data_IF_801511267399
#
_entry.id   IF_801511267399
#
_cell.length_a   1.000
_cell.length_b   1.000
_cell.length_c   1.000
_cell.angle_alpha   90.00
_cell.angle_beta   90.00
_cell.angle_gamma   90.00
#
_symmetry.space_group_name_H-M   'P 1'
#
loop_
_entity.id
_entity.type
_entity.pdbx_description
1 polymer ?
#
# COMPACT_ATOMS: atom_id res chain seq x y z
N UNK A 1 35.42 -17.41 1.40
CA UNK A 1 34.34 -16.20 1.29
C UNK A 1 33.74 -16.62 3.44
N UNK A 2 33.93 -15.39 4.08
CA UNK A 2 33.72 -15.59 5.57
C UNK A 2 32.16 -15.33 5.28
N UNK A 3 31.66 -16.32 5.89
CA UNK A 3 30.01 -16.32 5.84
C UNK A 3 30.05 -15.47 7.74
N UNK A 4 29.74 -14.05 7.48
CA UNK A 4 28.97 -12.87 8.15
C UNK A 4 27.80 -13.52 8.44
N UNK A 5 27.92 -14.16 9.98
CA UNK A 5 25.98 -14.76 10.44
C UNK A 5 26.15 -13.45 10.56
N UNK A 6 25.07 -12.88 9.31
CA UNK A 6 24.26 -11.26 9.75
C UNK A 6 23.14 -11.38 10.84
N UNK A 7 23.69 -11.72 12.14
CA UNK A 7 22.53 -11.69 12.84
C UNK A 7 22.30 -9.85 13.18
N UNK A 8 21.25 -9.48 13.03
CA UNK A 8 21.12 -7.69 13.22
C UNK A 8 21.38 -8.18 14.32
N UNK A 9 22.05 -7.16 15.08
CA UNK A 9 22.49 -6.35 16.42
C UNK A 9 21.33 -6.06 16.84
N UNK A 10 20.94 -6.92 18.30
CA UNK A 10 19.94 -6.30 19.06
C UNK A 10 19.38 -5.55 19.54
N UNK A 11 20.11 -4.26 19.18
CA UNK A 11 19.71 -3.27 19.94
C UNK A 11 18.94 -2.33 18.88
N UNK A 12 19.63 -2.60 17.39
CA UNK A 12 18.76 -2.45 16.20
C UNK A 12 17.74 -3.14 15.94
N UNK A 13 17.82 -4.05 16.00
CA UNK A 13 16.04 -4.96 15.98
C UNK A 13 15.49 -4.77 17.35
N UNK A 14 15.41 -4.59 18.04
CA UNK A 14 14.71 -3.75 19.50
C UNK A 14 14.36 -2.39 18.64
N UNK A 15 14.82 -1.77 17.85
CA UNK A 15 14.51 -0.21 17.70
C UNK A 15 13.65 0.06 16.60
N UNK A 16 14.03 -1.39 15.57
CA UNK A 16 12.81 -1.19 14.77
C UNK A 16 11.77 -1.79 14.94
N UNK A 17 11.66 -2.90 15.59
CA UNK A 17 10.36 -3.66 16.53
C UNK A 17 9.57 -2.47 17.45
N UNK A 18 10.25 -1.75 18.17
CA UNK A 18 9.44 -0.53 18.74
C UNK A 18 8.91 0.40 17.49
N UNK A 19 9.64 0.82 16.63
CA UNK A 19 9.19 1.80 15.57
C UNK A 19 7.75 1.46 15.08
N UNK A 20 8.02 -0.14 14.25
CA UNK A 20 6.76 -1.02 14.03
C UNK A 20 5.29 -1.17 14.37
N UNK A 21 5.69 -0.98 16.07
CA UNK A 21 5.05 -1.51 16.97
C UNK A 21 4.41 -0.04 17.10
N UNK A 22 4.65 1.12 16.87
CA UNK A 22 4.43 2.49 17.03
C UNK A 22 3.03 3.02 15.64
N UNK A 23 3.71 2.46 14.84
CA UNK A 23 3.45 2.65 13.46
C UNK A 23 2.45 2.14 13.27
N UNK A 24 1.83 0.48 13.93
CA UNK A 24 1.00 0.10 13.70
C UNK A 24 -0.27 0.40 14.54
N UNK A 25 0.24 0.85 15.95
CA UNK A 25 -1.01 1.66 16.99
C UNK A 25 -1.62 2.83 16.58
N UNK A 26 -0.75 3.43 15.37
CA UNK A 26 -1.18 5.17 15.33
C UNK A 26 -2.03 4.84 14.11
N UNK A 27 -1.44 3.84 13.08
CA UNK A 27 -1.37 3.50 11.65
C UNK A 27 -2.32 2.64 11.36
N UNK A 28 -2.93 1.37 12.21
CA UNK A 28 -4.20 0.73 11.57
C UNK A 28 -5.60 2.03 12.28
N UNK A 29 -5.76 2.06 13.56
CA UNK A 29 -6.66 2.95 13.95
C UNK A 29 -7.05 4.03 12.66
N UNK A 30 -6.18 5.01 12.34
CA UNK A 30 -6.16 6.08 10.96
C UNK A 30 -7.00 5.44 9.97
N UNK A 31 -5.99 4.52 9.51
CA UNK A 31 -6.60 3.89 8.06
C UNK A 31 -7.91 3.19 7.90
N UNK A 32 -8.08 2.65 9.18
CA UNK A 32 -9.44 1.60 9.77
C UNK A 32 -10.70 2.50 9.67
N UNK A 33 -10.46 4.03 10.21
CA UNK A 33 -11.26 4.94 10.48
C UNK A 33 -11.97 5.87 8.56
N UNK A 34 -10.83 5.68 7.96
CA UNK A 34 -10.63 6.28 6.57
C UNK A 34 -12.00 5.45 5.57
N UNK A 35 -10.91 3.93 5.97
CA UNK A 35 -11.82 2.82 5.05
C UNK A 35 -13.41 3.01 5.27
N UNK A 36 -13.96 3.04 6.66
CA UNK A 36 -14.92 2.52 7.30
C UNK A 36 -15.68 3.80 7.38
N UNK A 37 -15.27 5.20 7.12
CA UNK A 37 -15.72 6.33 6.68
C UNK A 37 -15.92 6.38 5.50
N UNK A 38 -15.73 6.13 4.65
CA UNK A 38 -15.74 5.85 2.74
C UNK A 38 -16.88 4.41 2.91
N UNK A 39 -16.64 3.35 3.36
CA UNK A 39 -18.07 2.61 3.31
C UNK A 39 -19.47 2.94 3.61
N UNK A 40 -19.33 3.48 4.97
CA UNK A 40 -20.36 4.10 5.65
C UNK A 40 -21.39 5.35 4.87
N UNK A 41 -19.89 6.27 4.59
CA UNK A 41 -20.59 7.79 4.57
C UNK A 41 -20.74 7.35 2.92
N UNK A 42 -22.74 7.80 2.19
CA UNK A 42 -23.17 7.95 0.94
C UNK A 42 -22.60 9.01 0.01
N UNK A 43 -22.07 10.38 1.23
CA UNK A 43 -21.54 11.41 0.51
C UNK A 43 -20.31 11.49 0.00
N UNK A 44 -19.26 10.10 1.30
CA UNK A 44 -17.90 10.30 0.44
C UNK A 44 -18.09 9.56 -0.16
N UNK A 45 -18.87 8.32 -0.58
CA UNK A 45 -19.15 7.29 -1.96
C UNK A 45 -19.40 8.21 -2.93
N UNK A 46 -20.28 8.91 -3.05
CA UNK A 46 -20.67 9.63 -4.22
C UNK A 46 -19.72 10.59 -4.98
N UNK A 47 -18.35 11.10 -4.44
CA UNK A 47 -17.57 11.38 -4.68
C UNK A 47 -15.89 10.38 -5.22
N UNK A 48 -16.21 10.41 -6.83
CA UNK A 48 -15.28 9.25 -7.37
C UNK A 48 -13.71 9.22 -6.78
N UNK A 49 -12.81 10.39 -6.43
CA UNK A 49 -12.06 10.69 -6.15
C UNK A 49 -11.65 9.85 -4.83
N UNK A 50 -12.14 10.23 -3.81
CA UNK A 50 -12.56 9.09 -2.31
C UNK A 50 -11.91 7.72 -2.95
N UNK A 51 -12.25 6.98 -3.43
CA UNK A 51 -11.47 5.64 -3.83
C UNK A 51 -10.14 5.52 -3.81
N UNK A 52 -9.54 6.78 -4.48
CA UNK A 52 -8.17 6.67 -4.50
C UNK A 52 -7.53 6.83 -2.89
N UNK A 53 -8.45 7.78 -1.97
CA UNK A 53 -8.03 7.98 -0.52
C UNK A 53 -8.09 6.45 0.36
N UNK A 54 -9.52 5.60 -0.41
CA UNK A 54 -9.93 4.54 -0.25
C UNK A 54 -9.07 3.32 -0.20
N UNK A 55 -8.22 3.26 -1.28
CA UNK A 55 -7.36 2.17 -1.80
C UNK A 55 -6.10 2.42 -1.45
N UNK A 56 -5.57 3.70 -1.02
CA UNK A 56 -3.85 3.80 -0.35
C UNK A 56 -4.56 3.27 1.18
N UNK A 57 -5.41 4.00 2.13
CA UNK A 57 -5.85 3.47 2.94
C UNK A 57 -5.95 1.93 3.75
N UNK A 58 -6.37 1.43 2.57
CA UNK A 58 -6.66 -0.10 2.51
C UNK A 58 -5.05 -1.02 2.26
N UNK A 59 -4.22 -0.29 1.40
CA UNK A 59 -2.74 -0.56 1.05
C UNK A 59 -2.23 -0.24 2.25
N UNK A 60 -2.13 0.59 2.87
CA UNK A 60 -1.36 0.69 3.96
C UNK A 60 -1.92 -0.08 5.57
N UNK A 61 -3.28 -0.36 5.80
CA UNK A 61 -3.76 -1.44 6.62
C UNK A 61 -3.18 -2.45 6.07
N UNK A 62 -3.28 -3.31 4.89
CA UNK A 62 -2.93 -4.50 4.42
C UNK A 62 -1.34 -4.73 4.63
N UNK A 63 -0.29 -3.62 4.97
CA UNK A 63 1.05 -3.81 5.12
C UNK A 63 1.18 -3.54 6.59
N UNK A 64 0.09 -2.92 7.41
CA UNK A 64 0.87 -2.43 8.65
C UNK A 64 -0.06 -3.65 9.40
N UNK A 65 -0.85 -4.30 9.51
CA UNK A 65 -1.27 -5.74 9.42
C UNK A 65 -0.05 -6.59 9.03
N UNK A 66 0.44 -7.09 7.73
CA UNK A 66 1.28 -8.15 7.42
C UNK A 66 2.37 -8.11 8.54
N UNK A 67 2.85 -6.73 8.93
CA UNK A 67 4.42 -5.97 9.42
C UNK A 67 3.64 -6.64 11.36
N UNK A 68 2.47 -6.21 11.39
CA UNK A 68 2.66 -6.68 12.85
C UNK A 68 2.13 -8.21 13.03
N UNK A 69 1.79 -8.79 12.13
CA UNK A 69 1.94 -9.90 12.35
C UNK A 69 3.21 -11.19 12.53
N UNK A 70 3.99 -10.72 11.44
CA UNK A 70 5.03 -10.44 11.58
C UNK A 70 5.89 -10.67 12.61
N UNK A 71 5.82 -9.14 13.16
CA UNK A 71 6.41 -9.14 14.83
C UNK A 71 6.12 -9.78 15.81
N UNK A 72 4.40 -9.96 16.02
CA UNK A 72 3.88 -11.24 16.93
C UNK A 72 4.94 -12.80 16.29
N UNK A 73 4.79 -13.14 14.92
CA UNK A 73 5.51 -14.39 15.51
C UNK A 73 7.25 -14.00 14.67
N UNK A 74 7.64 -13.23 14.94
CA UNK A 74 8.88 -13.10 14.70
C UNK A 74 9.82 -14.44 15.61
N UNK A 75 9.36 -15.02 16.50
CA UNK A 75 9.80 -16.29 17.48
C UNK A 75 9.46 -17.29 16.98
N UNK A 76 8.70 -17.84 15.49
CA UNK A 76 8.15 -19.01 14.40
C UNK A 76 8.71 -18.93 13.50
N UNK A 77 9.50 -17.93 12.86
CA UNK A 77 9.98 -18.06 11.96
C UNK A 77 9.29 -18.71 10.73
N UNK A 78 7.95 -18.67 10.31
CA UNK A 78 7.94 -19.25 9.63
C UNK A 78 7.95 -18.89 7.86
N UNK A 79 8.23 -19.39 6.34
CA UNK A 79 8.35 -19.04 4.89
C UNK A 79 7.50 -17.89 5.15
N UNK A 80 5.91 -18.89 5.47
CA UNK A 80 4.84 -17.86 5.34
C UNK A 80 4.85 -16.57 5.27
N UNK A 81 5.15 -16.52 6.86
CA UNK A 81 4.61 -15.13 7.25
C UNK A 81 5.34 -14.12 6.75
N UNK A 82 7.09 -14.75 6.54
CA UNK A 82 7.69 -13.78 5.61
C UNK A 82 7.56 -13.36 4.08
N UNK A 83 6.61 -14.49 3.60
CA UNK A 83 6.33 -14.23 2.29
C UNK A 83 4.96 -12.99 2.61
N UNK A 84 4.26 -13.12 3.25
CA UNK A 84 3.01 -12.55 3.63
C UNK A 84 3.66 -10.73 4.66
N UNK A 85 4.43 -10.63 4.86
CA UNK A 85 5.11 -9.55 5.30
C UNK A 85 5.76 -9.24 3.84
N UNK A 86 6.50 -9.32 2.78
CA UNK A 86 6.95 -9.12 1.75
C UNK A 86 5.96 -8.56 0.49
N UNK A 87 4.57 -9.64 0.77
CA UNK A 87 3.78 -9.06 -0.12
C UNK A 87 2.99 -7.82 0.40
N UNK A 88 2.78 -7.74 1.18
CA UNK A 88 2.47 -6.17 2.11
C UNK A 88 3.52 -5.48 1.97
N UNK A 89 4.62 -5.12 2.42
CA UNK A 89 5.46 -4.38 1.43
C UNK A 89 5.45 -4.02 0.02
N UNK A 90 5.14 -4.86 -0.74
CA UNK A 90 5.21 -4.51 -2.10
C UNK A 90 3.79 -3.69 -2.18
N UNK A 91 2.70 -4.24 -1.90
CA UNK A 91 1.49 -3.40 -2.07
C UNK A 91 1.61 -2.50 -1.37
N UNK A 92 1.93 -1.89 -0.20
CA UNK A 92 2.14 -0.48 0.32
C UNK A 92 3.25 0.25 -0.44
N UNK A 93 4.20 -0.26 -1.14
CA UNK A 93 5.14 0.40 -2.22
C UNK A 93 4.59 0.90 -3.56
N UNK A 94 3.46 0.25 -4.21
CA UNK A 94 2.94 0.04 -5.17
C UNK A 94 1.54 0.93 -5.16
N UNK A 95 1.01 0.88 -4.07
CA UNK A 95 -0.24 2.17 -3.78
C UNK A 95 0.43 2.97 -3.63
N UNK A 96 1.12 3.57 -2.53
CA UNK A 96 2.14 4.80 -2.41
C UNK A 96 2.45 5.30 -3.01
N UNK A 97 3.06 4.62 -4.25
CA UNK A 97 3.86 5.41 -5.14
C UNK A 97 2.72 5.60 -6.87
N UNK A 98 1.55 5.31 -6.84
CA UNK A 98 0.28 4.86 -8.10
C UNK A 98 -0.40 5.97 -7.82
N UNK A 99 -0.97 5.84 -6.20
CA UNK A 99 -2.00 6.42 -5.77
C UNK A 99 -2.44 8.09 -5.32
N UNK A 100 -1.11 8.45 -4.84
CA UNK A 100 -1.01 10.15 -4.75
C UNK A 100 -0.66 10.54 -5.78
N UNK A 101 -0.03 10.48 -6.89
CA UNK A 101 -0.14 11.26 -8.37
C UNK A 101 -1.06 11.25 -9.02
N UNK A 102 -1.90 9.93 -9.09
CA UNK A 102 -3.22 10.04 -9.98
C UNK A 102 -4.17 10.97 -9.09
N UNK A 103 -4.03 10.90 -7.79
CA UNK A 103 -4.59 11.91 -6.85
C UNK A 103 -4.39 13.22 -7.57
N UNK A 104 -3.59 13.35 -7.34
CA UNK A 104 -2.75 15.05 -7.48
C UNK A 104 -3.47 15.50 -8.73
N UNK A 105 -2.88 14.58 -10.16
CA UNK A 105 -3.64 15.03 -11.82
C UNK A 105 -5.09 15.22 -11.23
N UNK A 106 -6.04 14.53 -10.75
CA UNK A 106 -7.48 14.29 -10.71
C UNK A 106 -8.07 15.77 -9.73
N UNK A 107 -7.40 16.16 -9.16
CA UNK A 107 -7.44 17.35 -8.59
C UNK A 107 -7.12 18.40 -9.45
N UNK A 108 -5.83 18.11 -9.78
CA UNK A 108 -5.61 19.30 -10.78
C UNK A 108 -6.37 19.67 -11.48
N UNK A 109 -6.96 18.57 -12.52
CA UNK A 109 -7.59 18.87 -13.32
C UNK A 109 -9.32 19.14 -13.27
N UNK A 110 -9.35 19.41 -11.66
CA UNK A 110 -10.77 19.88 -11.12
C UNK A 110 -10.52 21.29 -11.07
N UNK A 111 -9.29 21.62 -10.59
CA UNK A 111 -8.95 23.17 -10.13
C UNK A 111 -8.75 24.11 -11.59
N UNK A 112 -8.29 23.32 -12.55
CA UNK A 112 -7.74 24.12 -13.78
C UNK A 112 -8.60 24.12 -15.12
N UNK A 113 -9.22 24.96 -15.86
CA UNK A 113 -9.93 25.24 -16.35
C UNK A 113 -10.20 23.97 -17.49
N UNK A 114 -11.23 23.33 -17.92
CA UNK A 114 -11.71 22.81 -19.30
C UNK A 114 -10.93 22.72 -20.38
N UNK A 115 -10.62 23.74 -21.01
CA UNK A 115 -9.85 24.38 -21.95
C UNK A 115 -8.30 23.83 -22.13
N UNK A 116 -7.45 23.78 -20.80
CA UNK A 116 -6.07 23.89 -20.54
C UNK A 116 -5.90 21.87 -20.70
N UNK A 117 -6.88 21.22 -20.51
CA UNK A 117 -6.76 20.03 -20.49
C UNK A 117 -6.86 19.31 -21.86
N UNK A 118 -5.16 18.15 -21.64
CA UNK A 118 -5.74 17.61 -23.10
C UNK A 118 -6.97 15.99 -22.95
N UNK A 119 -7.38 15.65 -23.85
CA UNK A 119 -8.30 15.14 -23.99
C UNK A 119 -7.97 13.30 -23.38
N UNK A 120 -7.03 12.61 -23.28
CA UNK A 120 -6.27 12.14 -22.74
C UNK A 120 -6.68 11.99 -21.22
N UNK A 121 -6.29 13.09 -20.34
CA UNK A 121 -6.47 14.01 -19.17
C UNK A 121 -8.04 13.92 -18.56
N UNK A 122 -8.62 14.19 -19.53
CA UNK A 122 -10.59 14.51 -19.43
C UNK A 122 -11.22 13.04 -18.97
N UNK A 123 -10.01 12.11 -19.45
CA UNK A 123 -10.82 10.88 -19.20
C UNK A 123 -10.42 10.28 -17.12
N UNK A 124 -9.37 10.52 -16.92
CA UNK A 124 -8.97 10.36 -15.66
C UNK A 124 -9.97 11.41 -14.83
N UNK A 125 -10.27 12.14 -15.34
CA UNK A 125 -11.81 13.01 -14.49
C UNK A 125 -13.03 12.58 -14.07
N UNK A 126 -13.75 11.96 -15.60
CA UNK A 126 -14.39 10.88 -15.55
C UNK A 126 -14.90 10.00 -13.69
N UNK A 127 -15.97 10.00 -13.64
CA UNK A 127 -16.16 8.78 -12.77
C UNK A 127 -15.82 7.31 -13.11
N UNK A 128 -16.32 6.96 -14.09
CA UNK A 128 -15.75 5.46 -15.49
C UNK A 128 -14.20 5.53 -14.92
N UNK A 129 -13.37 6.44 -15.82
CA UNK A 129 -11.83 6.80 -15.70
C UNK A 129 -11.07 6.56 -14.51
N UNK A 130 -11.91 7.27 -13.61
CA UNK A 130 -11.66 6.90 -12.17
C UNK A 130 -11.52 5.53 -11.67
N UNK A 131 -12.79 4.99 -11.49
CA UNK A 131 -12.72 3.79 -11.54
C UNK A 131 -11.71 2.43 -12.06
N UNK A 132 -11.87 2.63 -13.38
CA UNK A 132 -10.56 2.14 -14.15
C UNK A 132 -9.00 2.16 -13.83
N UNK A 133 -9.28 3.16 -13.56
CA UNK A 133 -7.63 3.63 -12.79
C UNK A 133 -7.39 2.96 -12.13
N UNK A 134 -8.17 2.87 -11.38
CA UNK A 134 -8.37 2.58 -9.80
C UNK A 134 -7.49 0.64 -9.83
N UNK A 135 -8.79 0.26 -11.08
CA UNK A 135 -9.18 -1.27 -10.85
C UNK A 135 -7.83 -1.84 -11.58
N UNK A 136 -7.32 -0.63 -12.32
CA UNK A 136 -5.98 -1.34 -13.18
C UNK A 136 -4.51 -1.05 -12.19
N UNK A 137 -4.74 0.05 -11.29
CA UNK A 137 -4.05 0.22 -9.96
C UNK A 137 -3.83 -1.33 -9.52
N UNK A 138 -4.88 -1.77 -8.88
CA UNK A 138 -5.07 -2.69 -7.53
C UNK A 138 -4.73 -4.14 -8.63
N UNK A 139 -5.24 -4.07 -9.99
CA UNK A 139 -4.81 -5.56 -10.89
C UNK A 139 -3.41 -5.66 -10.58
N UNK A 140 -2.40 -4.24 -11.30
CA UNK A 140 -1.39 -4.34 -10.98
C UNK A 140 -0.31 -4.50 -9.57
N UNK A 141 -0.66 -3.77 -8.75
CA UNK A 141 0.06 -4.22 -7.68
C UNK A 141 -0.50 -5.43 -7.17
N UNK A 142 -1.83 -6.23 -7.38
CA UNK A 142 -1.76 -7.69 -6.88
C UNK A 142 -1.11 -8.59 -7.51
N UNK A 143 -0.65 -8.15 -9.07
CA UNK A 143 -0.56 -9.25 -10.06
C UNK A 143 1.14 -9.20 -10.30
N UNK A 144 1.81 -8.10 -9.89
CA UNK A 144 3.41 -7.49 -9.81
C UNK A 144 3.77 -8.51 -8.92
N UNK A 145 3.37 -8.97 -7.34
CA UNK A 145 4.29 -9.98 -6.66
C UNK A 145 3.94 -11.31 -6.72
N UNK A 146 3.34 -11.79 -7.58
CA UNK A 146 2.77 -13.36 -7.93
C UNK A 146 4.29 -13.97 -8.19
N UNK A 147 5.36 -12.98 -9.34
CA UNK A 147 5.90 -14.24 -10.01
C UNK A 147 7.29 -14.42 -8.93
N UNK A 148 7.12 -12.76 -7.69
CA UNK A 148 8.30 -13.33 -6.44
C UNK A 148 7.59 -14.35 -5.90
N UNK A 149 6.44 -14.13 -5.65
CA UNK A 149 5.91 -14.92 -4.93
C UNK A 149 6.05 -16.79 -5.31
N UNK A 150 5.76 -17.13 -6.72
CA UNK A 150 6.19 -18.30 -7.45
C UNK A 150 7.32 -18.82 -7.27
N UNK A 151 8.26 -17.83 -7.45
CA UNK A 151 9.78 -18.29 -7.53
C UNK A 151 10.69 -18.24 -5.73
N UNK A 152 9.36 -18.26 -5.06
CA UNK A 152 9.82 -17.88 -3.78
C UNK A 152 11.04 -17.14 -3.16
N UNK A 153 11.93 -16.78 -4.06
CA UNK A 153 12.28 -15.07 -4.19
C UNK A 153 11.99 -14.13 -3.94
N UNK A 154 11.90 -13.63 -2.78
CA UNK A 154 11.11 -12.71 -2.12
C UNK A 154 12.15 -11.44 -2.20
N UNK A 155 13.20 -11.73 -2.68
CA UNK A 155 14.12 -10.27 -2.89
C UNK A 155 15.21 -10.41 -1.52
N UNK A 156 14.90 -11.01 -0.48
CA UNK A 156 15.99 -11.27 0.61
C UNK A 156 16.89 -11.84 0.56
N UNK A 157 17.22 -12.43 -0.76
CA UNK A 157 18.75 -13.07 -1.19
C UNK A 157 19.57 -11.69 -1.60
N UNK A 158 19.01 -10.48 -1.90
CA UNK A 158 20.23 -9.17 -2.28
C UNK A 158 20.11 -8.35 -1.35
N UNK A 159 19.83 -8.80 0.13
CA UNK A 159 20.40 -7.72 1.09
C UNK A 159 21.09 -8.78 2.31
#
# INVERSE_FOLDING_TARGET
MRNISLDPDPESALWIGICFSCWGVIGIPANLFIVLATICSESLRSVPLNMFLFSLALGDLMFLVSCQSSLLWAIYFDEVICQVMGVGVYIFVLMSFLVPPNLAVCRYAVVCDDAQIPSWLRFTTRKLGIIALNGVIWAFTILYPIPLILNGNFGLDLL
#
